data_IF_926577064707
#
_entry.id   IF_926577064707
#
_cell.length_a   1.000
_cell.length_b   1.000
_cell.length_c   1.000
_cell.angle_alpha   90.00
_cell.angle_beta   90.00
_cell.angle_gamma   90.00
#
_symmetry.space_group_name_H-M   'P 1'
#
loop_
_entity.id
_entity.type
_entity.pdbx_description
1 polymer ?
#
# COMPACT_ATOMS: atom_id res chain seq x y z
N UNK A 1 -4.00 -16.65 23.18
CA UNK A 1 -3.23 -16.35 21.66
C UNK A 1 -2.02 -17.09 22.34
N UNK A 2 -1.29 -18.37 20.96
CA UNK A 2 -0.02 -18.47 21.07
C UNK A 2 1.21 -17.90 20.86
N UNK A 3 2.23 -17.93 20.75
CA UNK A 3 3.48 -17.63 20.72
C UNK A 3 3.52 -16.74 18.88
N UNK A 4 3.46 -17.78 18.43
CA UNK A 4 3.05 -17.62 16.91
C UNK A 4 2.14 -16.35 16.28
N UNK A 5 0.91 -16.52 17.26
CA UNK A 5 -0.27 -15.97 16.66
C UNK A 5 0.14 -14.23 17.02
N UNK A 6 0.86 -14.28 18.40
CA UNK A 6 1.60 -13.02 19.31
C UNK A 6 2.60 -12.04 17.70
N UNK A 7 3.57 -13.44 17.46
CA UNK A 7 4.30 -12.22 16.77
C UNK A 7 3.46 -12.52 15.59
N UNK A 8 3.01 -12.91 15.06
CA UNK A 8 1.96 -12.37 13.61
C UNK A 8 1.55 -11.04 13.56
N UNK A 9 0.64 -10.78 14.98
CA UNK A 9 0.17 -9.69 14.75
C UNK A 9 1.11 -8.58 14.93
N UNK A 10 2.44 -8.56 16.07
CA UNK A 10 3.19 -7.56 16.12
C UNK A 10 3.94 -7.55 14.48
N UNK A 11 4.14 -7.75 14.08
CA UNK A 11 4.74 -7.88 13.09
C UNK A 11 3.64 -7.26 11.48
N UNK A 12 2.46 -7.58 12.10
CA UNK A 12 0.86 -7.34 11.44
C UNK A 12 1.14 -5.43 11.91
N UNK A 13 0.90 -5.46 13.05
CA UNK A 13 0.69 -3.93 13.35
C UNK A 13 2.11 -2.93 13.21
N UNK A 14 3.49 -3.57 13.15
CA UNK A 14 4.46 -2.59 12.26
C UNK A 14 3.85 -2.24 11.38
N UNK A 15 3.61 -3.57 10.51
CA UNK A 15 3.22 -3.22 9.19
C UNK A 15 2.54 -2.22 8.78
N UNK A 16 1.06 -2.31 9.22
CA UNK A 16 0.20 -1.05 9.18
C UNK A 16 0.93 0.07 9.63
N UNK A 17 1.64 0.33 10.94
CA UNK A 17 2.12 1.10 11.31
C UNK A 17 3.31 1.97 10.44
N UNK A 18 4.10 1.04 9.87
CA UNK A 18 4.69 1.89 8.38
C UNK A 18 4.34 2.11 7.30
N UNK A 19 2.50 1.57 6.79
CA UNK A 19 2.23 1.84 6.05
C UNK A 19 1.66 3.41 6.42
N UNK A 20 1.17 3.79 7.19
CA UNK A 20 0.65 4.69 7.98
C UNK A 20 1.74 6.26 8.13
N UNK A 21 2.74 5.80 8.56
CA UNK A 21 4.05 6.75 8.98
C UNK A 21 4.27 6.96 7.67
N UNK A 22 4.62 6.12 6.76
CA UNK A 22 5.20 6.11 5.63
C UNK A 22 3.61 5.66 3.86
N UNK A 23 2.96 6.91 4.04
CA UNK A 23 2.20 6.48 2.52
C UNK A 23 2.83 6.58 2.22
N UNK A 24 1.94 6.09 0.54
CA UNK A 24 2.60 6.66 -0.83
C UNK A 24 2.01 8.24 -0.94
N UNK A 25 2.50 8.66 -1.99
CA UNK A 25 2.38 10.14 -2.23
C UNK A 25 2.91 9.96 -3.54
N UNK A 26 1.79 11.09 -4.19
CA UNK A 26 1.97 11.60 -5.28
C UNK A 26 1.85 12.93 -5.95
N UNK A 27 2.50 13.44 -7.03
CA UNK A 27 2.75 14.93 -7.51
C UNK A 27 1.17 14.94 -7.63
N UNK A 28 0.11 16.11 -7.79
CA UNK A 28 -1.45 16.19 -9.03
C UNK A 28 -0.91 18.01 -9.65
N UNK A 29 -0.77 17.49 -10.83
CA UNK A 29 -0.98 18.74 -11.69
C UNK A 29 -2.47 18.50 -12.01
N UNK A 30 -2.94 19.87 -11.39
CA UNK A 30 -4.69 19.74 -11.50
C UNK A 30 -4.67 20.47 -13.70
N UNK A 31 -3.68 20.83 -14.49
CA UNK A 31 -3.91 21.26 -15.74
C UNK A 31 -3.82 19.88 -16.58
N UNK A 32 -3.23 18.85 -16.17
CA UNK A 32 -3.09 17.60 -17.25
C UNK A 32 -3.84 16.77 -16.09
N UNK A 33 -4.32 16.56 -15.04
CA UNK A 33 -5.61 15.64 -14.28
C UNK A 33 -4.10 14.35 -13.92
N UNK A 34 -2.58 14.79 -13.85
CA UNK A 34 -1.93 13.56 -13.53
C UNK A 34 -1.46 13.75 -12.16
N UNK A 35 -1.42 11.86 -11.88
CA UNK A 35 -1.06 11.67 -11.10
C UNK A 35 0.57 11.14 -10.57
N UNK A 36 1.86 11.61 -11.38
CA UNK A 36 2.84 10.50 -11.18
C UNK A 36 3.38 10.69 -9.52
N UNK A 37 3.84 8.99 -9.52
CA UNK A 37 4.01 8.68 -8.35
C UNK A 37 5.30 9.56 -7.28
N UNK A 38 5.32 9.72 -6.52
CA UNK A 38 6.77 10.72 -5.89
C UNK A 38 7.06 9.25 -4.73
N UNK A 39 6.44 7.88 -4.74
CA UNK A 39 7.17 7.16 -3.55
C UNK A 39 6.66 7.14 -2.21
N UNK A 40 7.09 6.79 -1.75
CA UNK A 40 7.09 6.12 -0.29
C UNK A 40 8.03 7.47 0.72
N UNK A 41 6.77 8.28 1.86
CA UNK A 41 7.62 9.53 2.56
C UNK A 41 6.96 9.48 3.99
N UNK A 42 7.92 9.96 4.43
CA UNK A 42 7.04 10.34 6.20
C UNK A 42 6.01 11.09 5.85
N UNK A 43 4.65 10.76 6.82
CA UNK A 43 3.49 11.43 6.67
C UNK A 43 3.71 13.24 7.23
N UNK A 44 4.80 13.41 7.99
CA UNK A 44 5.37 14.82 8.55
C UNK A 44 6.36 15.32 7.41
N UNK A 45 7.16 14.74 6.88
CA UNK A 45 7.64 15.04 5.77
C UNK A 45 7.43 14.62 3.96
N UNK A 46 6.67 15.40 3.81
CA UNK A 46 5.86 14.96 2.30
C UNK A 46 7.29 15.30 0.93
N UNK A 47 7.25 15.09 0.21
CA UNK A 47 8.15 15.03 -0.75
C UNK A 47 8.35 16.05 -1.39
N UNK A 48 9.42 16.73 -2.09
CA UNK A 48 9.75 18.12 -2.25
C UNK A 48 9.17 18.43 -3.50
N UNK A 49 8.73 19.78 -3.99
CA UNK A 49 8.34 20.23 -4.95
C UNK A 49 9.21 20.03 -5.96
N UNK A 50 10.57 20.77 -5.83
CA UNK A 50 11.39 20.83 -6.81
C UNK A 50 11.53 19.50 -7.30
N UNK A 51 11.71 18.37 -6.86
CA UNK A 51 11.72 17.03 -7.69
C UNK A 51 9.93 16.69 -8.38
N UNK A 52 9.37 17.54 -8.53
CA UNK A 52 7.98 17.39 -9.21
C UNK A 52 8.01 17.41 -10.53
N UNK A 53 8.88 18.68 -10.98
CA UNK A 53 9.16 18.62 -12.93
C UNK A 53 9.82 17.54 -12.98
N UNK A 54 10.44 16.86 -12.21
CA UNK A 54 11.60 15.60 -12.81
C UNK A 54 10.18 14.04 -13.07
N UNK A 55 9.41 13.92 -12.09
CA UNK A 55 8.51 13.18 -12.28
C UNK A 55 7.17 12.87 -13.26
N UNK A 56 7.31 14.08 -14.13
CA UNK A 56 6.65 14.36 -14.97
C UNK A 56 7.25 14.33 -16.47
N UNK A 57 6.60 13.37 -16.96
CA UNK A 57 7.33 12.95 -18.51
C UNK A 57 7.01 14.15 -19.71
N UNK A 58 6.43 15.55 -19.19
CA UNK A 58 6.07 16.45 -19.91
C UNK A 58 6.34 17.89 -19.26
N UNK A 59 6.39 18.54 -20.01
CA UNK A 59 6.71 20.40 -19.51
C UNK A 59 5.28 21.21 -18.86
N UNK A 60 5.34 20.74 -17.28
CA UNK A 60 4.14 21.18 -17.00
C UNK A 60 3.98 22.83 -16.76
N UNK A 61 3.20 23.34 -17.34
CA UNK A 61 2.52 24.60 -17.64
C UNK A 61 2.52 25.20 -16.66
N UNK A 62 2.02 25.06 -15.53
CA UNK A 62 1.79 25.84 -13.66
C UNK A 62 2.42 24.98 -13.20
N UNK A 63 4.30 25.19 -12.64
CA UNK A 63 4.41 24.42 -11.70
C UNK A 63 4.47 24.80 -10.30
N UNK A 64 3.67 25.99 -10.18
CA UNK A 64 3.20 26.30 -8.92
C UNK A 64 1.80 25.97 -8.38
N UNK A 65 1.30 24.94 -9.61
CA UNK A 65 -0.03 24.56 -9.23
C UNK A 65 -0.32 23.62 -8.79
N UNK A 66 1.32 22.86 -9.17
CA UNK A 66 1.61 20.82 -8.59
C UNK A 66 1.27 21.36 -7.00
N UNK A 67 0.44 19.98 -6.59
CA UNK A 67 0.15 19.31 -5.17
C UNK A 67 0.37 18.19 -4.71
N UNK A 68 1.14 17.94 -3.86
CA UNK A 68 0.90 16.79 -2.76
C UNK A 68 -0.14 16.32 -2.94
N UNK A 69 -0.34 15.25 -2.84
CA UNK A 69 -1.30 14.02 -2.39
C UNK A 69 -1.07 13.08 -2.34
N UNK A 70 -1.91 12.15 -1.35
CA UNK A 70 -1.35 10.88 -0.81
C UNK A 70 -2.46 10.03 -1.64
N UNK A 71 -1.86 9.13 -2.51
CA UNK A 71 -2.36 8.02 -3.30
C UNK A 71 -3.33 7.02 -1.99
N UNK A 72 -4.44 7.63 -2.42
CA UNK A 72 -5.51 6.59 -1.89
C UNK A 72 -5.71 5.91 -2.36
N UNK A 73 -5.92 5.27 -3.20
CA UNK A 73 -6.12 4.30 -4.26
C UNK A 73 -5.00 3.36 -3.32
N UNK A 74 -3.74 3.56 -3.56
CA UNK A 74 -2.39 2.49 -3.22
C UNK A 74 -2.49 2.10 -1.77
N UNK A 75 -2.73 3.58 -1.03
CA UNK A 75 -3.11 3.04 0.29
C UNK A 75 -4.37 1.73 0.77
N UNK A 76 -5.00 2.13 0.19
CA UNK A 76 -6.40 1.44 0.61
C UNK A 76 -6.21 -0.42 -0.15
N UNK A 77 -5.00 -0.71 -1.29
CA UNK A 77 -4.80 -1.54 -1.99
C UNK A 77 -4.14 -1.97 -0.74
N UNK A 78 -2.98 -1.67 -0.31
CA UNK A 78 -2.14 -1.79 0.71
C UNK A 78 -2.65 -2.46 1.75
N UNK A 79 -3.75 -1.95 2.31
CA UNK A 79 -5.05 -2.56 2.98
C UNK A 79 -5.16 -3.35 2.96
N UNK A 80 -6.31 -3.48 1.78
CA UNK A 80 -6.93 -4.81 1.43
C UNK A 80 -5.77 -6.17 1.03
N UNK A 81 -4.28 -6.36 1.09
CA UNK A 81 -3.54 -7.02 1.07
C UNK A 81 -2.95 -7.25 2.49
N UNK A 82 -2.65 -6.67 2.93
CA UNK A 82 -2.06 -6.66 4.35
C UNK A 82 -2.92 -7.01 5.54
N UNK A 83 -4.31 -6.46 5.49
CA UNK A 83 -5.66 -7.52 6.48
C UNK A 83 -5.58 -8.37 6.17
N UNK A 84 -6.14 -9.20 5.18
CA UNK A 84 -6.18 -10.39 4.72
C UNK A 84 -5.01 -11.25 5.24
N UNK A 85 -4.27 -11.03 4.87
CA UNK A 85 -2.57 -11.64 5.28
C UNK A 85 -2.42 -11.84 6.66
N UNK A 86 -2.55 -11.03 7.69
CA UNK A 86 -2.81 -11.06 8.86
C UNK A 86 -3.51 -12.04 9.46
N UNK A 87 -4.41 -11.61 8.74
CA UNK A 87 -5.79 -12.68 9.48
C UNK A 87 -6.13 -14.11 8.79
N UNK A 88 -5.09 -14.46 7.85
CA UNK A 88 -5.04 -15.58 7.48
C UNK A 88 -4.14 -15.85 8.09
N UNK A 89 -3.12 -15.95 8.72
CA UNK A 89 -1.39 -16.25 9.33
C UNK A 89 -2.59 -16.39 11.01
N UNK A 90 -3.31 -15.13 11.24
CA UNK A 90 -3.82 -15.58 12.94
C UNK A 90 -4.53 -16.54 12.52
N UNK A 91 -5.38 -17.16 11.62
CA UNK A 91 -6.50 -18.30 11.65
C UNK A 91 -5.21 -19.72 11.21
N UNK A 92 -4.55 -19.57 11.09
CA UNK A 92 -3.83 -20.90 10.72
C UNK A 92 -2.56 -21.35 11.64
N UNK A 93 -2.30 -20.32 12.26
CA UNK A 93 -1.51 -20.38 14.01
C UNK A 93 -2.55 -20.61 14.97
N UNK A 94 -4.03 -20.20 14.80
CA UNK A 94 -4.96 -20.46 15.51
C UNK A 94 -5.28 -22.04 15.85
N UNK A 95 -6.16 -22.11 17.36
CA UNK A 95 -6.31 -23.79 17.62
C UNK A 95 -6.89 -24.56 15.98
N UNK A 96 -6.26 -25.66 16.16
CA UNK A 96 -6.67 -26.50 14.29
C UNK A 96 -7.79 -27.18 14.06
N UNK A 97 -8.79 -25.75 14.00
CA UNK A 97 -9.99 -26.09 13.44
C UNK A 97 -9.63 -26.62 11.74
N UNK A 98 -10.35 -27.20 11.29
CA UNK A 98 -10.09 -27.17 9.96
C UNK A 98 -11.18 -26.30 9.26
N UNK A 99 -11.90 -25.59 9.26
CA UNK A 99 -12.83 -24.19 8.93
C UNK A 99 -11.22 -23.14 9.20
N UNK A 100 -11.08 -23.14 10.55
CA UNK A 100 -9.93 -21.92 10.05
C UNK A 100 -8.60 -22.44 9.22
N UNK A 101 -8.40 -23.40 8.86
CA UNK A 101 -7.26 -23.81 8.23
C UNK A 101 -7.69 -23.25 6.70
N UNK A 102 -9.04 -23.70 6.49
CA UNK A 102 -9.73 -23.59 4.70
C UNK A 102 -9.29 -21.80 4.55
N UNK A 103 -10.31 -21.10 6.00
CA UNK A 103 -10.09 -19.82 5.42
C UNK A 103 -8.83 -19.00 6.01
N UNK A 104 -8.08 -19.77 6.30
CA UNK A 104 -6.94 -18.90 6.53
C UNK A 104 -6.15 -19.48 5.00
N UNK A 105 -6.51 -20.14 4.47
CA UNK A 105 -5.63 -20.44 3.13
C UNK A 105 -6.45 -19.45 2.16
N UNK A 106 -7.35 -19.28 2.29
CA UNK A 106 -8.60 -18.52 1.37
C UNK A 106 -8.06 -17.23 1.51
N UNK A 107 -8.04 -16.73 2.78
CA UNK A 107 -7.41 -15.14 2.88
C UNK A 107 -6.02 -15.02 1.97
N UNK A 108 -5.34 -16.05 2.76
CA UNK A 108 -3.95 -15.84 2.10
C UNK A 108 -3.91 -15.77 0.68
N UNK A 109 -4.69 -16.85 -0.30
CA UNK A 109 -4.58 -16.92 -1.94
C UNK A 109 -5.50 -15.35 -2.42
N UNK A 110 -6.62 -15.17 -1.66
CA UNK A 110 -6.89 -13.64 -1.86
C UNK A 110 -5.67 -12.46 -1.38
N UNK A 111 -4.77 -12.42 -0.53
CA UNK A 111 -4.11 -11.47 -0.68
C UNK A 111 -3.01 -11.60 -1.52
N UNK A 112 -2.45 -12.61 -1.79
CA UNK A 112 -1.36 -12.91 -2.74
C UNK A 112 -1.95 -13.02 -4.23
N UNK A 113 -3.56 -12.47 -4.65
CA UNK A 113 -4.27 -12.13 -6.05
C UNK A 113 -4.02 -11.14 -6.04
N UNK A 114 -4.78 -9.97 -5.06
CA UNK A 114 -4.48 -8.59 -4.86
C UNK A 114 -2.87 -7.99 -4.99
N UNK A 115 -1.82 -8.92 -4.39
CA UNK A 115 -0.58 -8.57 -4.99
C UNK A 115 -0.36 -8.77 -6.42
N UNK A 116 -0.25 -9.61 -6.30
CA UNK A 116 -0.16 -9.90 -7.98
C UNK A 116 -0.98 -9.11 -8.90
N UNK A 117 -2.67 -8.71 -8.93
CA UNK A 117 -3.13 -8.14 -9.40
C UNK A 117 -2.60 -6.38 -9.68
N UNK A 118 -2.07 -6.22 -8.46
CA UNK A 118 -1.15 -4.75 -8.13
C UNK A 118 0.01 -4.82 -8.94
N UNK A 119 1.01 -5.68 -9.29
CA UNK A 119 2.08 -5.65 -9.77
C UNK A 119 2.26 -5.66 -11.43
N UNK A 120 1.03 -6.61 -11.61
CA UNK A 120 0.81 -6.43 -12.79
C UNK A 120 0.34 -5.15 -13.02
N UNK A 121 -1.03 -4.30 -12.39
CA UNK A 121 -1.74 -3.07 -12.80
C UNK A 121 -0.49 -1.96 -13.11
N UNK A 122 0.69 -1.87 -11.89
CA UNK A 122 1.90 -1.30 -11.99
C UNK A 122 2.50 -1.11 -13.48
N UNK A 123 2.90 -3.01 -13.86
CA UNK A 123 3.10 -3.02 -15.00
C UNK A 123 2.84 -2.67 -16.45
N UNK A 124 2.00 -2.88 -16.46
CA UNK A 124 1.33 -2.01 -17.88
C UNK A 124 0.82 -0.57 -17.77
N UNK A 125 0.86 0.35 -16.64
CA UNK A 125 0.87 1.73 -16.88
C UNK A 125 2.54 2.35 -16.92
N UNK A 126 3.25 1.50 -16.99
CA UNK A 126 4.92 1.59 -17.06
C UNK A 126 4.96 2.43 -18.53
#
# INVERSE_FOLDING_TARGET
>A
MNSRQKRVLIVGLVAVVLMLLFPPWDYFDPDMSAHPSAGYHFILAPPSLANAQSAFRYKVRFPNAIRREIDDILLISQFSIVTPAIAGLMLLFGRRRWISVILGILLLIAAATATYFYIWLISVRR
#
